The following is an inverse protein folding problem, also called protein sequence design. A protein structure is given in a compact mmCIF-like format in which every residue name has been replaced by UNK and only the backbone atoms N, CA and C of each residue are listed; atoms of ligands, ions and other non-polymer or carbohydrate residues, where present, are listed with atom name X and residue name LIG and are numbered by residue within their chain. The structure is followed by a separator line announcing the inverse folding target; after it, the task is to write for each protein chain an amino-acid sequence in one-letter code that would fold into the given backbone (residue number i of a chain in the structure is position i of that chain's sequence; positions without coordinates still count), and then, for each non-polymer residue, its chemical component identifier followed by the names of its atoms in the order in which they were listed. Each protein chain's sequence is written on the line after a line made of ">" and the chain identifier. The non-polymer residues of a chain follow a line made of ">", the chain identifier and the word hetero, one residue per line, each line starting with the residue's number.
data_IF_077552256319
#
_entry.id   IF_077552256319
#
_cell.length_a   1.000
_cell.length_b   1.000
_cell.length_c   1.000
_cell.angle_alpha   90.00
_cell.angle_beta   90.00
_cell.angle_gamma   90.00
#
_symmetry.space_group_name_H-M   'P 1'
#
loop_
_entity.id
_entity.type
_entity.pdbx_description
1 polymer ?
#
# COMPACT_ATOMS: atom_id res chain seq x y z
N UNK A 1 -14.96 15.70 -20.25
CA UNK A 1 -15.48 14.58 -20.64
C UNK A 1 -14.73 12.90 -20.47
N UNK A 2 -13.69 12.82 -19.98
CA UNK A 2 -12.88 11.63 -20.08
C UNK A 2 -13.01 11.06 -18.06
N UNK A 3 -13.21 11.94 -17.16
CA UNK A 3 -13.46 11.76 -15.78
C UNK A 3 -14.82 11.26 -15.32
N UNK A 4 -15.71 11.33 -16.38
CA UNK A 4 -16.72 10.61 -16.49
C UNK A 4 -16.67 9.25 -15.87
N UNK A 5 -16.22 8.44 -17.22
CA UNK A 5 -15.55 6.95 -16.98
C UNK A 5 -15.01 6.36 -16.02
N UNK A 6 -14.48 6.84 -15.55
CA UNK A 6 -13.52 7.24 -14.23
C UNK A 6 -14.74 7.54 -13.05
N UNK A 7 -15.59 8.06 -12.67
CA UNK A 7 -16.62 8.29 -11.67
C UNK A 7 -17.59 6.73 -11.71
N UNK A 8 -17.60 6.83 -12.79
CA UNK A 8 -18.61 5.30 -13.40
C UNK A 8 -18.29 3.69 -12.44
N UNK A 9 -16.84 4.13 -13.17
CA UNK A 9 -15.86 2.76 -12.47
C UNK A 9 -15.69 3.05 -10.91
N UNK A 10 -15.33 3.80 -10.02
CA UNK A 10 -15.29 4.29 -8.94
C UNK A 10 -16.42 3.64 -8.26
N UNK A 11 -17.85 4.49 -8.85
CA UNK A 11 -19.15 4.23 -8.02
C UNK A 11 -19.04 2.68 -8.02
N UNK A 12 -19.00 1.75 -9.33
CA UNK A 12 -19.27 0.46 -9.75
C UNK A 12 -18.57 0.23 -8.87
N UNK A 13 -17.27 0.25 -8.55
CA UNK A 13 -16.19 -0.66 -7.40
C UNK A 13 -16.70 -0.65 -5.91
N UNK A 14 -17.21 0.64 -5.22
CA UNK A 14 -17.84 1.17 -4.42
C UNK A 14 -19.12 0.63 -4.07
N UNK A 15 -20.04 0.43 -5.27
CA UNK A 15 -21.60 -0.88 -5.31
C UNK A 15 -20.67 -2.33 -5.12
N UNK A 16 -20.06 -2.71 -6.15
CA UNK A 16 -19.60 -3.91 -5.57
C UNK A 16 -18.56 -4.23 -4.28
N UNK A 17 -18.27 -3.67 -3.94
CA UNK A 17 -17.29 -3.21 -2.64
C UNK A 17 -18.85 -3.30 -1.14
N UNK A 18 -19.09 -2.54 -1.57
CA UNK A 18 -21.23 -2.27 -0.87
C UNK A 18 -21.77 -3.80 -0.76
N UNK A 19 -21.80 -3.82 -1.65
CA UNK A 19 -22.80 -5.42 -1.60
C UNK A 19 -21.73 -6.63 -1.09
N UNK A 20 -20.38 -6.96 -1.58
CA UNK A 20 -19.52 -8.03 -0.91
C UNK A 20 -19.56 -7.70 0.79
N UNK A 21 -19.41 -6.43 1.18
CA UNK A 21 -19.11 -6.15 2.54
C UNK A 21 -20.82 -6.26 3.31
N UNK A 22 -21.62 -6.36 2.74
CA UNK A 22 -22.72 -6.84 3.32
C UNK A 22 -22.68 -8.47 3.07
N UNK A 23 -23.17 -8.76 2.05
CA UNK A 23 -23.28 -10.29 1.90
C UNK A 23 -22.48 -11.42 2.33
N UNK A 24 -21.29 -11.04 2.41
CA UNK A 24 -19.98 -11.57 2.74
C UNK A 24 -20.14 -11.64 4.33
N UNK A 25 -20.79 -12.10 5.13
CA UNK A 25 -20.45 -12.03 6.72
C UNK A 25 -19.98 -12.71 7.34
N UNK A 26 -19.21 -13.45 6.91
CA UNK A 26 -18.03 -14.49 6.72
C UNK A 26 -16.78 -14.06 7.10
N UNK A 27 -16.06 -13.55 8.62
CA UNK A 27 -14.86 -13.20 8.97
C UNK A 27 -13.44 -14.24 8.35
N UNK A 28 -14.20 -14.81 8.68
CA UNK A 28 -13.17 -16.33 7.87
C UNK A 28 -13.28 -15.99 5.99
N UNK A 29 -14.16 -15.99 5.43
CA UNK A 29 -13.85 -15.53 4.07
C UNK A 29 -13.07 -14.36 3.14
N UNK A 30 -13.44 -13.08 4.58
CA UNK A 30 -12.80 -12.11 4.24
C UNK A 30 -11.74 -11.73 4.41
N UNK A 31 -11.02 -12.36 5.28
CA UNK A 31 -9.38 -12.63 5.59
C UNK A 31 -8.90 -13.48 4.57
N UNK A 32 -9.71 -14.75 4.02
CA UNK A 32 -8.78 -15.10 2.85
C UNK A 32 -8.59 -14.52 1.96
N UNK A 33 -9.76 -13.43 1.23
CA UNK A 33 -9.51 -12.51 -0.11
C UNK A 33 -8.60 -11.47 0.33
N UNK A 34 -8.42 -11.40 1.90
CA UNK A 34 -7.36 -9.98 2.15
C UNK A 34 -6.15 -10.40 2.24
N UNK A 35 -5.82 -12.11 2.26
CA UNK A 35 -4.68 -12.62 2.47
C UNK A 35 -4.11 -13.11 1.06
N UNK A 36 -5.54 -13.73 0.20
CA UNK A 36 -4.75 -13.95 -1.56
C UNK A 36 -4.72 -12.34 -2.37
N UNK A 37 -5.20 -11.17 -1.89
CA UNK A 37 -5.24 -10.26 -2.40
C UNK A 37 -3.63 -9.54 -1.82
N UNK A 38 -3.40 -9.78 -0.58
CA UNK A 38 -1.84 -9.04 -0.08
C UNK A 38 -0.43 -10.51 -1.15
N UNK A 39 -0.61 -11.42 -0.93
CA UNK A 39 -0.28 -12.68 -2.02
C UNK A 39 0.51 -11.88 -3.06
N UNK A 40 -1.51 -11.97 -4.19
CA UNK A 40 -1.01 -11.60 -5.57
C UNK A 40 0.01 -9.87 -5.46
N UNK A 41 -0.15 -9.11 -4.56
CA UNK A 41 0.49 -7.66 -4.70
C UNK A 41 1.91 -8.11 -4.43
N UNK A 42 2.20 -8.51 -3.55
CA UNK A 42 3.55 -9.56 -3.57
C UNK A 42 4.31 -9.86 -4.99
N UNK A 43 3.51 -10.66 -5.38
CA UNK A 43 3.77 -10.99 -6.81
C UNK A 43 3.92 -10.23 -7.82
N UNK A 44 2.99 -8.79 -7.85
CA UNK A 44 3.71 -7.62 -8.73
C UNK A 44 4.51 -6.87 -7.78
N UNK A 45 4.89 -6.75 -6.48
CA UNK A 45 6.05 -5.99 -6.41
C UNK A 45 7.12 -7.18 -6.58
N UNK A 46 7.13 -8.37 -6.66
CA UNK A 46 8.28 -9.14 -7.44
C UNK A 46 9.03 -8.81 -8.93
N UNK A 47 8.05 -9.04 -10.02
CA UNK A 47 7.78 -8.26 -11.06
C UNK A 47 7.97 -6.53 -11.09
N UNK A 48 7.60 -6.02 -10.37
CA UNK A 48 7.67 -4.32 -10.34
C UNK A 48 10.00 -4.23 -10.06
N UNK A 49 10.29 -4.98 -9.01
CA UNK A 49 11.63 -5.04 -8.39
C UNK A 49 12.55 -5.08 -9.78
N UNK A 50 12.21 -6.72 -10.17
CA UNK A 50 12.84 -6.86 -11.70
C UNK A 50 13.02 -6.03 -12.75
N UNK A 51 11.83 -5.15 -13.01
CA UNK A 51 11.79 -4.15 -13.79
C UNK A 51 12.21 -2.63 -13.47
N UNK A 52 12.28 -2.43 -12.06
CA UNK A 52 12.85 -1.29 -11.19
C UNK A 52 14.21 -1.24 -11.84
N UNK A 53 15.00 -2.57 -11.47
CA UNK A 53 16.53 -3.01 -11.89
C UNK A 53 17.07 -2.61 -13.14
N UNK A 54 16.13 -3.43 -13.92
CA UNK A 54 16.24 -3.68 -15.51
C UNK A 54 16.64 -2.21 -15.92
N UNK A 55 15.37 -1.33 -15.56
CA UNK A 55 15.34 -0.28 -16.61
C UNK A 55 14.53 -0.12 -17.89
N UNK A 56 14.28 -1.45 -18.35
CA UNK A 56 13.60 -1.64 -19.50
C UNK A 56 12.46 -1.86 -19.20
N UNK A 57 11.86 -2.06 -20.48
CA UNK A 57 10.60 -2.67 -20.59
C UNK A 57 9.90 -4.14 -20.35
N UNK A 58 10.72 -4.67 -19.21
CA UNK A 58 10.22 -6.30 -19.15
C UNK A 58 8.84 -6.15 -18.88
N UNK A 59 8.26 -7.26 -19.50
CA UNK A 59 7.15 -7.94 -19.26
C UNK A 59 6.96 -9.02 -18.87
N UNK A 60 6.32 -9.69 -18.13
CA UNK A 60 6.11 -11.47 -17.90
C UNK A 60 5.29 -11.86 -19.05
N UNK A 61 4.39 -11.21 -19.50
CA UNK A 61 3.28 -11.14 -20.17
C UNK A 61 3.90 -10.79 -21.63
N UNK A 62 4.54 -11.86 -22.80
CA UNK A 62 4.71 -10.70 -24.08
C UNK A 62 3.85 -9.68 -24.77
N UNK A 63 2.48 -10.34 -24.91
CA UNK A 63 1.35 -9.61 -25.54
C UNK A 63 1.00 -8.10 -25.11
N UNK A 64 1.14 -8.21 -23.14
CA UNK A 64 1.21 -7.13 -22.56
C UNK A 64 2.65 -5.97 -22.38
N UNK A 65 2.68 -5.34 -23.29
CA UNK A 65 3.98 -4.20 -23.46
C UNK A 65 3.46 -2.92 -22.80
N UNK A 66 4.53 -2.59 -22.26
CA UNK A 66 4.12 -1.51 -21.30
C UNK A 66 5.35 -0.15 -21.93
N UNK A 67 4.44 0.90 -22.21
CA UNK A 67 5.68 2.24 -22.29
C UNK A 67 6.61 2.50 -21.55
N UNK A 68 7.22 3.07 -21.91
CA UNK A 68 9.09 3.05 -21.61
C UNK A 68 8.54 4.53 -20.21
N UNK A 69 8.62 4.04 -19.29
CA UNK A 69 8.80 4.90 -17.77
C UNK A 69 9.81 5.34 -16.99
N UNK A 70 10.71 4.23 -18.29
CA UNK A 70 12.33 4.01 -16.99
C UNK A 70 12.23 3.00 -15.90
N UNK A 71 13.39 3.69 -15.47
CA UNK A 71 13.01 2.91 -13.55
C UNK A 71 12.10 3.29 -12.54
N UNK A 72 11.00 2.58 -13.13
CA UNK A 72 9.48 2.73 -12.17
C UNK A 72 9.01 1.20 -12.93
N UNK A 73 8.21 0.85 -11.16
CA UNK A 73 7.91 -0.59 -11.44
C UNK A 73 6.31 -0.57 -11.67
N UNK A 74 5.72 -1.41 -12.59
CA UNK A 74 4.10 -1.30 -12.88
C UNK A 74 3.78 -3.32 -12.58
N UNK A 75 4.57 -4.23 -12.15
CA UNK A 75 4.46 -5.42 -12.04
C UNK A 75 3.64 -6.34 -13.58
N UNK A 76 2.57 -7.03 -12.95
CA UNK A 76 2.09 -7.07 -14.36
C UNK A 76 0.96 -6.17 -14.51
N UNK A 77 0.70 -4.74 -13.73
CA UNK A 77 0.12 -3.49 -14.77
C UNK A 77 1.20 -3.04 -15.80
N UNK A 78 0.52 -2.17 -16.82
CA UNK A 78 1.15 -1.65 -18.16
C UNK A 78 1.70 -0.65 -16.58
N UNK A 79 0.49 0.26 -16.25
CA UNK A 79 1.11 1.53 -15.71
C UNK A 79 1.26 1.24 -14.39
N UNK A 80 2.70 1.85 -13.78
CA UNK A 80 2.95 2.21 -12.78
C UNK A 80 2.19 3.07 -11.50
N UNK A 81 1.39 3.82 -11.60
CA UNK A 81 0.17 4.30 -11.19
C UNK A 81 -1.05 3.41 -10.59
N UNK A 82 -1.47 2.83 -11.68
CA UNK A 82 -2.08 1.28 -11.38
C UNK A 82 -1.94 0.82 -10.36
N UNK A 83 -0.53 -0.02 -10.20
CA UNK A 83 0.08 -0.90 -9.28
C UNK A 83 -0.17 -0.20 -8.32
N UNK A 84 1.12 0.96 -8.03
CA UNK A 84 1.12 2.04 -6.92
C UNK A 84 -0.60 1.82 -6.27
N UNK A 85 -1.89 2.04 -7.12
CA UNK A 85 -3.60 2.39 -6.18
C UNK A 85 -3.30 0.88 -5.77
N UNK A 86 -3.43 -0.75 -5.99
CA UNK A 86 -3.46 -1.44 -5.86
C UNK A 86 -2.51 -1.87 -4.39
N UNK A 87 -1.26 -1.38 -4.80
CA UNK A 87 -0.23 -1.37 -3.67
C UNK A 87 -0.45 -1.01 -1.95
N UNK A 88 -1.11 0.18 -2.65
CA UNK A 88 -1.46 1.00 -1.42
C UNK A 88 -2.16 0.81 -0.17
N UNK A 89 -3.80 -0.22 -0.98
CA UNK A 89 -4.83 -0.95 -0.63
C UNK A 89 -3.97 -1.83 -0.03
N UNK A 90 -3.55 -2.93 -0.66
CA UNK A 90 -3.24 -3.89 -0.09
C UNK A 90 -1.95 -4.08 1.41
N UNK A 91 -1.36 -2.52 1.06
CA UNK A 91 -0.89 -2.33 2.48
C UNK A 91 -1.87 -1.98 3.33
N UNK A 92 -2.35 -1.14 3.38
CA UNK A 92 -3.37 -0.97 4.72
C UNK A 92 -4.17 -1.79 5.05
N UNK A 93 -4.94 -2.64 4.43
CA UNK A 93 -5.19 -4.23 4.80
C UNK A 93 -4.22 -4.83 5.56
N UNK A 94 -2.68 -5.12 5.26
CA UNK A 94 -2.21 -5.58 5.52
C UNK A 94 -1.64 -5.19 7.13
N UNK A 95 -1.42 -4.18 6.91
CA UNK A 95 -1.25 -3.49 8.00
C UNK A 95 -2.20 -3.36 9.27
N UNK A 96 -3.80 -3.57 8.95
CA UNK A 96 -4.78 -3.39 9.75
C UNK A 96 -4.85 -5.05 10.20
N UNK A 97 -4.72 -5.77 9.15
CA UNK A 97 -4.36 -7.40 10.18
C UNK A 97 -3.24 -7.91 10.90
N UNK A 98 -1.74 -6.92 10.88
CA UNK A 98 -0.94 -7.09 11.35
C UNK A 98 -1.34 -6.58 13.42
N UNK A 99 -1.39 -5.06 12.72
CA UNK A 99 -1.88 -4.25 14.56
C UNK A 99 -3.39 -5.10 15.25
N UNK A 100 -4.57 -5.56 14.38
CA UNK A 100 -5.62 -5.20 15.13
C UNK A 100 -6.42 -6.99 14.60
N UNK A 101 -5.74 -7.97 14.16
CA UNK A 101 -6.14 -9.37 14.35
C UNK A 101 -5.72 -10.05 15.34
N UNK A 102 -6.86 -10.97 15.32
CA UNK A 102 -6.95 -12.15 16.21
C UNK A 102 -5.83 -12.97 16.05
N UNK A 103 -5.08 -12.94 14.82
CA UNK A 103 -4.07 -14.52 14.54
C UNK A 103 -3.01 -14.11 15.86
N UNK A 104 -2.39 -15.31 15.59
CA UNK A 104 -1.06 -15.68 16.21
C UNK A 104 -0.20 -14.69 15.78
N UNK A 105 1.15 -14.45 16.60
CA UNK A 105 2.16 -13.23 16.64
C UNK A 105 3.07 -13.91 15.02
N UNK A 106 3.36 -14.98 15.09
CA UNK A 106 3.87 -15.31 13.53
C UNK A 106 2.99 -15.02 12.47
N UNK A 107 1.94 -14.78 12.26
CA UNK A 107 1.18 -14.92 10.92
C UNK A 107 1.19 -13.09 10.90
N UNK A 108 0.79 -12.47 12.12
CA UNK A 108 1.01 -10.85 12.04
C UNK A 108 2.57 -10.56 11.80
N UNK A 109 3.92 -11.30 12.42
CA UNK A 109 4.96 -10.69 11.31
C UNK A 109 4.97 -11.29 9.98
N UNK A 110 4.36 -12.05 9.49
CA UNK A 110 4.20 -12.62 7.94
C UNK A 110 3.25 -11.72 7.68
N UNK A 111 2.44 -11.31 7.84
CA UNK A 111 1.51 -10.00 7.25
C UNK A 111 2.16 -8.61 7.08
N UNK A 112 2.88 -8.24 8.18
CA UNK A 112 3.53 -6.95 8.73
C UNK A 112 4.88 -7.08 7.64
N UNK A 113 5.84 -8.59 7.32
CA UNK A 113 6.52 -8.02 6.32
C UNK A 113 5.85 -8.09 4.91
N UNK A 114 4.96 -8.77 4.54
CA UNK A 114 4.28 -8.58 3.65
C UNK A 114 3.45 -7.35 3.13
N UNK A 115 3.10 -6.24 4.16
CA UNK A 115 2.70 -4.59 4.27
C UNK A 115 4.04 -4.39 4.12
N UNK A 116 5.15 -4.23 4.61
CA UNK A 116 6.41 -3.48 4.17
C UNK A 116 6.74 -3.72 2.73
N UNK A 117 6.79 -5.04 2.16
CA UNK A 117 7.05 -5.26 1.00
C UNK A 117 5.96 -3.87 0.04
N UNK A 118 4.69 -4.28 0.17
CA UNK A 118 3.92 -3.08 -0.68
C UNK A 118 4.48 -2.37 -0.36
N UNK A 119 4.88 -1.64 0.68
CA UNK A 119 4.95 0.22 0.77
C UNK A 119 6.32 0.31 -0.20
N UNK A 120 7.20 -0.62 -0.05
CA UNK A 120 8.34 -0.50 -1.16
C UNK A 120 7.86 -0.14 -2.53
N UNK A 121 6.96 -1.13 -2.67
CA UNK A 121 6.68 -1.69 -4.02
C UNK A 121 5.92 -0.02 -4.38
N UNK A 122 5.05 0.52 -3.54
CA UNK A 122 4.74 1.92 -3.64
C UNK A 122 5.90 2.60 -3.86
N UNK A 123 7.01 2.96 -3.70
CA UNK A 123 8.09 3.47 -3.53
C UNK A 123 8.67 3.39 -4.70
N UNK A 124 8.77 1.83 -5.53
CA UNK A 124 9.29 1.97 -7.00
C UNK A 124 8.48 1.66 -7.83
N UNK A 125 7.24 2.33 -7.05
CA UNK A 125 5.95 2.66 -8.59
C UNK A 125 6.51 4.25 -8.88
N UNK A 126 7.46 5.10 -8.29
CA UNK A 126 7.28 6.94 -8.34
C UNK A 126 6.22 7.20 -8.92
N UNK A 127 5.10 6.64 -8.01
CA UNK A 127 3.49 7.25 -8.31
C UNK A 127 3.39 8.66 -7.70
N UNK A 128 3.22 9.77 -7.33
CA UNK A 128 2.56 10.65 -6.99
C UNK A 128 1.46 10.60 -5.99
N UNK A 129 0.22 9.92 -7.20
CA UNK A 129 -0.95 10.05 -6.85
C UNK A 129 -1.28 8.57 -5.57
N UNK A 130 -0.26 7.60 -5.74
CA UNK A 130 0.27 6.48 -4.56
C UNK A 130 0.91 7.10 -3.64
N UNK A 131 1.52 7.93 -3.47
CA UNK A 131 2.42 8.52 -2.08
C UNK A 131 1.42 9.10 -1.12
N UNK A 132 0.37 10.09 -2.02
CA UNK A 132 -0.49 10.62 -1.26
C UNK A 132 -1.15 10.33 -0.96
N UNK A 133 -2.15 8.95 -1.37
CA UNK A 133 -3.02 8.56 -0.97
C UNK A 133 -2.75 7.18 0.13
N UNK A 134 -1.24 6.74 -0.17
CA UNK A 134 -0.64 5.67 1.11
C UNK A 134 -0.61 6.86 1.94
N UNK A 135 -0.22 8.10 1.96
CA UNK A 135 -0.24 8.69 3.26
C UNK A 135 -1.92 9.36 3.91
N UNK A 136 -2.72 9.00 3.09
CA UNK A 136 -4.01 9.49 3.69
C UNK A 136 -4.05 8.28 3.94
N UNK A 137 -4.33 7.17 3.79
CA UNK A 137 -4.86 5.80 4.25
C UNK A 137 -4.07 5.71 5.81
N UNK A 138 -2.73 5.71 5.85
CA UNK A 138 -2.34 6.28 6.68
C UNK A 138 -2.79 6.77 8.23
N UNK A 139 -3.03 7.74 7.35
CA UNK A 139 -3.69 9.02 8.27
C UNK A 139 -4.66 8.12 9.37
N UNK A 140 -5.54 7.72 8.37
CA UNK A 140 -7.10 7.51 8.18
C UNK A 140 -6.61 6.08 9.27
N UNK A 141 -5.88 5.29 8.90
CA UNK A 141 -5.60 4.36 10.07
C UNK A 141 -5.25 4.60 11.62
N UNK A 142 -4.68 5.84 11.23
CA UNK A 142 -3.80 6.06 12.38
C UNK A 142 -4.94 6.67 13.12
N UNK A 143 -6.07 7.62 12.78
CA UNK A 143 -7.03 8.00 13.49
C UNK A 143 -7.90 7.17 14.18
N UNK A 144 -8.21 6.02 13.31
CA UNK A 144 -8.91 4.99 13.99
C UNK A 144 -8.55 4.01 14.94
N UNK A 145 -7.61 3.68 14.73
CA UNK A 145 -6.14 2.75 15.70
C UNK A 145 -6.37 3.90 17.21
N UNK A 146 -6.26 4.92 17.29
CA UNK A 146 -6.32 5.77 18.59
C UNK A 146 -8.05 5.48 18.94
N UNK A 147 -8.74 5.94 18.06
CA UNK A 147 -10.24 5.83 18.64
C UNK A 147 -10.41 4.83 19.25
N UNK A 148 -9.92 3.51 18.63
CA UNK A 148 -10.34 1.59 19.38
C UNK A 148 -9.61 1.90 21.21
N UNK A 149 -7.83 2.32 20.59
CA UNK A 149 -6.81 2.29 21.90
C UNK A 149 -7.51 3.53 22.63
N UNK A 150 -8.21 4.26 22.54
CA UNK A 150 -8.90 5.05 23.52
C UNK A 150 -10.59 4.32 24.42
N UNK A 151 -10.75 3.85 22.94
CA UNK A 151 -12.05 3.27 23.60
C UNK A 151 -11.86 1.70 24.57
N UNK A 152 -10.05 1.38 24.65
CA UNK A 152 -9.95 0.62 25.21
C UNK A 152 -9.25 0.52 26.40
N UNK A 153 -9.54 1.79 26.90
CA UNK A 153 -8.32 2.76 27.78
C UNK A 153 -7.03 3.63 28.17
N UNK A 154 -6.74 4.46 29.01
CA UNK A 154 -5.85 5.52 28.79
C UNK A 154 -4.28 5.08 28.92
N UNK A 155 -4.34 4.49 29.93
CA UNK A 155 -3.09 3.30 30.09
C UNK A 155 -2.40 2.75 28.80
N UNK A 156 -3.43 1.97 28.12
CA UNK A 156 -2.91 1.33 26.56
C UNK A 156 -2.83 2.58 26.13
N UNK A 157 -3.70 3.14 25.49
CA UNK A 157 -3.33 4.59 24.67
C UNK A 157 -2.06 5.06 24.79
N UNK A 158 -1.24 5.26 26.26
CA UNK A 158 -0.26 5.75 26.07
C UNK A 158 0.65 4.69 26.12
N UNK A 159 0.50 3.35 25.99
CA UNK A 159 1.56 2.15 26.46
C UNK A 159 1.84 2.26 24.95
N UNK A 160 0.79 1.96 23.98
CA UNK A 160 0.97 1.66 22.43
C UNK A 160 0.99 3.15 21.42
N UNK A 161 0.06 3.90 21.99
CA UNK A 161 0.12 4.89 21.22
C UNK A 161 1.50 5.91 21.41
N UNK A 162 2.32 6.39 22.56
CA UNK A 162 3.26 6.41 22.52
C UNK A 162 4.27 6.15 21.68
N UNK A 163 4.87 4.68 21.94
CA UNK A 163 6.10 4.16 21.17
C UNK A 163 5.46 3.99 19.41
N UNK A 164 4.20 4.13 18.88
CA UNK A 164 3.65 4.09 17.76
C UNK A 164 3.98 5.15 16.76
N UNK A 165 3.83 6.44 17.88
CA UNK A 165 4.10 7.81 17.09
C UNK A 165 5.50 7.90 16.84
N UNK A 166 6.48 7.57 18.28
CA UNK A 166 7.63 7.52 17.66
C UNK A 166 8.02 6.75 16.98
N UNK A 167 7.81 5.50 16.59
CA UNK A 167 8.02 4.69 15.52
C UNK A 167 7.83 5.19 14.01
N UNK A 168 6.93 5.93 13.74
CA UNK A 168 5.91 6.67 12.83
C UNK A 168 6.99 8.04 12.36
N UNK A 169 7.66 8.76 13.32
CA UNK A 169 8.19 10.27 13.56
C UNK A 169 9.74 9.22 13.07
N UNK A 170 10.00 8.29 13.66
CA UNK A 170 11.38 7.64 12.84
C UNK A 170 11.16 7.06 11.45
N UNK A 171 10.47 6.54 11.06
CA UNK A 171 10.21 5.96 9.84
C UNK A 171 10.19 7.15 8.65
N UNK A 172 9.55 8.54 8.84
CA UNK A 172 9.42 9.46 8.24
C UNK A 172 10.59 10.07 8.11
N UNK A 173 11.72 10.41 9.43
CA UNK A 173 12.66 10.86 9.06
C UNK A 173 13.57 9.88 8.26
N UNK A 174 13.72 8.84 8.69
CA UNK A 174 14.49 8.02 7.36
C UNK A 174 14.40 7.81 6.21
N UNK A 175 12.94 8.04 6.02
CA UNK A 175 12.24 7.86 4.84
C UNK A 175 12.92 9.49 3.82
N UNK A 176 12.70 10.36 4.41
CA UNK A 176 13.19 11.74 4.04
C UNK A 176 14.76 11.96 3.81
N UNK A 177 15.39 11.40 5.02
CA UNK A 177 17.01 11.16 4.59
C UNK A 177 17.02 10.21 3.73
N UNK A 178 16.64 9.17 3.36
CA UNK A 178 17.18 8.28 1.94
C UNK A 178 16.51 9.46 0.56
N UNK A 179 15.88 9.97 0.97
CA UNK A 179 15.43 10.49 -0.46
C UNK A 179 16.06 11.71 -0.84
N UNK A 180 16.69 12.35 -0.08
CA UNK A 180 18.14 13.87 0.06
C UNK A 180 19.03 13.02 -0.81
N UNK A 181 20.27 11.79 0.24
CA UNK A 181 20.53 11.30 0.09
C UNK A 181 20.83 10.46 -1.34
N UNK A 182 19.89 10.43 -1.92
CA UNK A 182 20.45 9.68 -3.46
C UNK A 182 19.49 10.70 -5.18
N UNK A 183 20.75 11.08 -5.46
CA UNK A 183 20.20 11.88 -6.11
C UNK A 183 19.41 11.70 -7.14
N UNK A 184 19.10 10.34 -7.41
CA UNK A 184 17.97 10.21 -8.21
C UNK A 184 16.76 10.34 -7.63
N UNK A 185 16.43 9.92 -6.74
CA UNK A 185 15.54 10.67 -6.02
C UNK A 185 15.16 12.25 -5.62
N UNK A 186 16.27 12.93 -5.42
CA UNK A 186 16.43 14.62 -4.72
C UNK A 186 15.77 14.90 -6.47
N UNK A 187 16.53 14.87 -7.63
CA UNK A 187 15.74 15.28 -8.96
C UNK A 187 14.25 14.46 -8.98
N UNK A 188 13.12 13.18 -8.11
CA UNK A 188 12.25 13.45 -8.35
C UNK A 188 11.40 14.46 -7.58
N UNK A 189 11.98 14.36 -6.36
CA UNK A 189 11.37 15.36 -5.08
C UNK A 189 11.67 16.72 -4.95
N UNK A 190 12.18 17.13 -5.84
CA UNK A 190 12.30 18.79 -6.46
C UNK A 190 11.40 18.96 -7.28
N UNK A 191 10.89 17.92 -8.38
CA UNK A 191 9.67 18.46 -9.04
C UNK A 191 8.39 17.94 -8.37
N UNK A 192 8.02 17.79 -6.99
CA UNK A 192 7.51 17.58 -6.24
C UNK A 192 6.83 19.35 -5.80
N UNK A 193 7.49 19.97 -5.41
CA UNK A 193 7.51 21.53 -4.47
C UNK A 193 7.25 22.16 -5.76
#
# INVERSE_FOLDING_TARGET
>A
YLARFDIYSVLAALVVYFLTSCLLTSARARMWILVCFLIAAMAHVLVGAIQFRNGDNFMPIPFLQRFDYGRRASGFYISPNHLAGVLEVAGIFGLSITCWSRWPVWAKLLTGYATGICYVGVILTGSRGGYLSAAASLVVFGVFSLDILRAAGSTLLVRIGAPALIAGVLALTVVFSLVHKSDFLTDRASKVI
#
